data_IF_986122792975
#
_entry.id   IF_986122792975
#
_cell.length_a   1.000
_cell.length_b   1.000
_cell.length_c   1.000
_cell.angle_alpha   90.00
_cell.angle_beta   90.00
_cell.angle_gamma   90.00
#
_symmetry.space_group_name_H-M   'P 1'
#
loop_
_entity.id
_entity.type
_entity.pdbx_description
1 polymer ?
#
# COMPACT_ATOMS: atom_id res chain seq x y z
N UNK A 1 -9.03 49.27 -39.02
CA UNK A 1 -7.51 49.02 -38.82
C UNK A 1 -7.67 48.38 -37.57
N UNK A 2 -6.42 47.33 -37.64
CA UNK A 2 -6.49 45.80 -36.30
C UNK A 2 -4.76 46.28 -36.30
N UNK A 3 -4.47 45.88 -35.27
CA UNK A 3 -2.81 45.62 -34.91
C UNK A 3 -2.85 44.32 -34.38
N UNK A 4 -1.80 43.38 -34.20
CA UNK A 4 -0.69 42.78 -33.59
C UNK A 4 -1.05 41.22 -33.30
N UNK A 5 -0.89 40.60 -34.77
CA UNK A 5 -0.84 39.13 -34.70
C UNK A 5 1.12 39.23 -34.82
N UNK A 6 1.52 38.70 -33.24
CA UNK A 6 3.31 38.22 -33.05
C UNK A 6 3.02 37.07 -32.37
N UNK A 7 3.25 35.97 -32.42
CA UNK A 7 4.55 34.93 -32.36
C UNK A 7 5.27 34.44 -31.62
N UNK A 8 4.84 33.94 -30.42
CA UNK A 8 5.52 32.66 -29.72
C UNK A 8 5.47 31.53 -29.91
N UNK A 9 5.73 30.83 -30.91
CA UNK A 9 6.05 29.41 -31.20
C UNK A 9 7.24 29.42 -31.35
N UNK A 10 7.96 29.03 -30.15
CA UNK A 10 8.85 28.45 -30.11
C UNK A 10 9.06 26.69 -29.10
N UNK A 11 9.16 25.86 -29.91
CA UNK A 11 9.43 24.28 -29.42
C UNK A 11 11.10 24.52 -29.71
N UNK A 12 11.69 23.05 -28.83
CA UNK A 12 13.12 22.77 -28.95
C UNK A 12 13.73 23.26 -27.17
N UNK A 13 14.27 22.36 -26.35
CA UNK A 13 14.88 21.17 -27.07
C UNK A 13 15.35 19.94 -25.06
N UNK A 14 14.50 18.75 -25.29
CA UNK A 14 15.40 17.73 -24.80
C UNK A 14 16.27 18.04 -23.55
N UNK A 15 15.84 17.45 -22.62
CA UNK A 15 16.59 16.72 -21.79
C UNK A 15 16.24 15.56 -21.07
N UNK A 16 16.42 14.40 -21.30
CA UNK A 16 16.54 13.21 -20.65
C UNK A 16 17.65 12.70 -20.50
N UNK A 17 18.17 11.95 -19.61
CA UNK A 17 18.45 11.36 -18.17
C UNK A 17 19.84 10.86 -18.17
N UNK A 18 20.11 10.95 -16.99
CA UNK A 18 21.46 10.17 -15.90
C UNK A 18 20.73 9.28 -15.27
N UNK A 19 20.95 8.22 -15.08
CA UNK A 19 21.76 6.70 -15.07
C UNK A 19 22.97 7.42 -14.16
N UNK A 20 22.40 6.67 -12.78
CA UNK A 20 24.08 6.07 -12.08
C UNK A 20 23.64 4.27 -12.12
N UNK A 21 24.38 3.59 -12.82
CA UNK A 21 24.76 2.54 -12.02
C UNK A 21 25.61 2.03 -10.96
N UNK A 22 25.73 0.63 -10.62
CA UNK A 22 27.00 0.61 -9.99
C UNK A 22 27.39 0.25 -8.08
N UNK A 23 27.02 -0.67 -7.62
CA UNK A 23 27.84 -1.32 -7.25
C UNK A 23 26.92 -2.36 -6.66
N UNK A 24 27.27 -3.48 -6.69
CA UNK A 24 26.80 -5.86 -6.17
C UNK A 24 28.39 -4.86 -5.25
N UNK A 25 27.91 -5.00 -4.06
CA UNK A 25 28.90 -5.67 -3.06
C UNK A 25 28.08 -6.20 -2.10
N UNK A 26 28.42 -7.97 -2.13
CA UNK A 26 29.39 -8.48 -2.21
C UNK A 26 29.73 -8.79 -0.30
N UNK A 27 29.60 -10.31 -0.24
CA UNK A 27 29.68 -11.21 0.45
C UNK A 27 30.50 -10.72 2.32
N UNK A 28 29.59 -10.91 3.23
CA UNK A 28 29.93 -11.88 4.47
C UNK A 28 28.91 -12.88 4.87
N UNK A 29 29.10 -14.12 4.94
CA UNK A 29 28.45 -14.78 5.90
C UNK A 29 29.23 -14.97 6.55
N UNK A 30 28.46 -14.69 8.40
CA UNK A 30 29.07 -15.17 9.64
C UNK A 30 28.78 -16.48 9.86
N UNK A 31 29.37 -17.48 9.10
CA UNK A 31 29.08 -18.51 9.60
C UNK A 31 30.33 -19.07 11.11
N UNK A 32 29.94 -18.32 12.25
CA UNK A 32 30.13 -18.92 13.62
C UNK A 32 29.26 -19.14 14.56
N UNK A 33 28.49 -20.00 15.25
CA UNK A 33 29.68 -21.10 15.61
C UNK A 33 28.78 -22.13 15.88
N UNK A 34 29.38 -23.46 15.48
CA UNK A 34 28.99 -24.97 16.21
C UNK A 34 29.05 -24.87 17.82
N UNK A 35 27.84 -24.44 18.45
CA UNK A 35 27.70 -25.24 19.65
C UNK A 35 26.43 -26.40 19.74
N UNK A 36 26.72 -27.31 19.27
CA UNK A 36 25.58 -28.47 19.77
C UNK A 36 25.42 -28.58 21.23
N UNK A 37 24.32 -27.89 21.36
CA UNK A 37 24.06 -28.28 22.66
C UNK A 37 23.32 -29.34 23.43
N UNK A 38 23.97 -30.63 23.81
CA UNK A 38 23.27 -31.43 24.10
C UNK A 38 21.16 -31.74 24.20
N UNK A 39 21.08 -32.61 23.64
CA UNK A 39 20.21 -33.67 24.28
C UNK A 39 19.55 -33.46 25.82
N UNK A 40 18.39 -32.31 25.42
CA UNK A 40 17.86 -31.75 26.76
C UNK A 40 16.39 -32.76 25.90
N UNK A 41 17.06 -34.05 25.91
CA UNK A 41 15.05 -34.81 25.63
C UNK A 41 14.70 -35.05 27.05
N UNK A 42 13.96 -34.22 27.48
CA UNK A 42 13.13 -34.71 28.83
C UNK A 42 11.48 -34.73 27.84
N UNK A 43 11.52 -36.03 27.57
CA UNK A 43 10.08 -36.42 27.26
C UNK A 43 9.64 -36.67 28.80
N UNK A 44 8.47 -35.84 29.13
CA UNK A 44 7.48 -36.21 30.11
C UNK A 44 6.17 -35.99 29.44
N UNK A 45 5.64 -36.66 28.57
CA UNK A 45 4.18 -36.97 27.97
C UNK A 45 3.72 -37.12 29.70
N UNK A 46 3.18 -36.44 30.76
CA UNK A 46 2.29 -36.54 31.18
C UNK A 46 0.73 -35.68 30.90
N UNK A 47 -0.05 -35.97 31.02
CA UNK A 47 -1.36 -35.87 30.14
C UNK A 47 -1.61 -34.61 29.39
N UNK A 48 -2.31 -35.38 27.86
CA UNK A 48 -3.01 -34.08 27.41
C UNK A 48 -4.04 -34.44 28.38
N UNK A 49 -4.18 -33.18 28.64
CA UNK A 49 -5.81 -32.47 29.20
C UNK A 49 -6.65 -32.38 27.64
N UNK A 50 -7.87 -33.39 27.39
CA UNK A 50 -8.75 -32.66 26.65
C UNK A 50 -9.00 -31.22 26.27
N UNK A 51 -7.80 -30.53 25.62
CA UNK A 51 -8.31 -28.70 25.71
C UNK A 51 -9.30 -28.84 24.65
N UNK A 52 -10.60 -28.30 25.16
CA UNK A 52 -12.08 -27.54 24.91
C UNK A 52 -11.14 -26.94 23.35
N UNK A 53 -11.84 -27.35 22.08
CA UNK A 53 -11.15 -26.49 21.06
C UNK A 53 -11.84 -25.50 20.52
N UNK A 54 -11.20 -24.35 20.59
CA UNK A 54 -12.23 -23.02 21.00
C UNK A 54 -12.77 -23.10 19.37
N UNK A 55 -13.98 -22.24 19.26
CA UNK A 55 -14.67 -22.24 18.37
C UNK A 55 -13.72 -21.52 17.44
N UNK A 56 -13.80 -22.16 16.38
CA UNK A 56 -13.07 -21.18 14.99
C UNK A 56 -13.52 -20.19 14.82
N UNK A 57 -13.79 -19.08 15.42
CA UNK A 57 -14.04 -17.69 14.38
C UNK A 57 -13.28 -17.56 13.04
N UNK A 58 -14.38 -17.91 12.67
CA UNK A 58 -13.85 -17.59 11.09
C UNK A 58 -13.92 -16.40 10.22
N UNK A 59 -12.41 -14.90 10.48
CA UNK A 59 -12.24 -14.02 10.26
C UNK A 59 -12.62 -14.16 8.97
N UNK A 60 -13.80 -13.29 8.04
CA UNK A 60 -13.98 -13.00 6.51
C UNK A 60 -12.76 -12.03 6.68
N UNK A 61 -11.99 -11.94 5.84
CA UNK A 61 -11.65 -10.80 5.13
C UNK A 61 -12.13 -10.44 4.26
N UNK A 62 -12.84 -9.36 4.75
CA UNK A 62 -13.57 -7.98 4.29
C UNK A 62 -12.39 -7.09 3.87
N UNK A 63 -11.90 -6.83 2.09
CA UNK A 63 -11.10 -6.13 1.28
C UNK A 63 -11.25 -4.32 2.01
N UNK A 64 -10.70 -4.33 2.68
CA UNK A 64 -10.78 -2.16 3.53
C UNK A 64 -10.18 -1.72 1.83
N UNK A 65 -10.80 -0.43 2.22
CA UNK A 65 -10.56 0.63 1.27
C UNK A 65 -9.02 0.55 0.88
N UNK A 66 -8.86 0.83 -0.45
CA UNK A 66 -7.32 0.84 -1.47
C UNK A 66 -7.02 3.00 -1.56
N UNK A 67 -5.93 3.13 -0.67
CA UNK A 67 -5.68 4.61 -0.88
C UNK A 67 -5.26 5.00 -1.94
N UNK A 68 -5.42 5.51 -3.06
CA UNK A 68 -5.00 6.35 -4.11
C UNK A 68 -5.40 7.99 -4.30
N UNK A 69 -4.26 8.55 -5.02
CA UNK A 69 -3.87 9.75 -5.50
C UNK A 69 -5.68 10.31 -6.19
N UNK A 70 -5.55 10.12 -6.65
CA UNK A 70 -7.76 10.08 -6.92
C UNK A 70 -8.01 9.41 -7.47
N UNK A 71 -9.78 9.07 -7.16
CA UNK A 71 -10.39 8.26 -6.90
C UNK A 71 -11.69 7.96 -8.07
N UNK A 72 -11.68 6.77 -8.61
CA UNK A 72 -12.52 7.09 -9.65
C UNK A 72 -13.56 5.69 -9.76
N UNK A 73 -15.16 5.70 -10.06
CA UNK A 73 -15.49 4.52 -10.54
C UNK A 73 -15.26 3.84 -11.42
N UNK A 74 -15.25 2.16 -10.94
CA UNK A 74 -14.95 1.06 -12.09
C UNK A 74 -16.47 0.22 -12.50
N UNK A 75 -17.11 0.81 -12.12
CA UNK A 75 -18.23 0.30 -11.97
C UNK A 75 -19.93 1.06 -12.03
N UNK A 76 -20.82 0.82 -12.37
CA UNK A 76 -22.31 1.65 -12.31
C UNK A 76 -22.68 2.10 -10.95
N UNK A 77 -22.62 0.30 -10.04
CA UNK A 77 -22.93 0.91 -8.51
C UNK A 77 -21.82 1.73 -7.93
N UNK A 78 -20.90 1.76 -8.29
CA UNK A 78 -19.83 2.61 -7.60
C UNK A 78 -20.31 4.08 -7.45
N UNK A 79 -20.30 4.49 -5.85
CA UNK A 79 -20.82 6.02 -5.87
C UNK A 79 -19.79 6.96 -4.95
N UNK A 80 -19.79 8.05 -4.84
CA UNK A 80 -18.88 8.88 -4.25
C UNK A 80 -19.56 9.14 -3.10
N UNK A 81 -18.84 8.80 -2.03
CA UNK A 81 -18.76 9.88 -0.54
C UNK A 81 -17.81 10.61 0.44
N UNK A 82 -18.38 11.73 0.73
CA UNK A 82 -17.62 12.33 1.19
C UNK A 82 -17.47 12.61 2.77
N UNK A 83 -16.48 11.89 3.50
CA UNK A 83 -16.26 11.87 4.86
C UNK A 83 -14.97 12.04 5.25
N UNK A 84 -14.98 13.03 6.79
CA UNK A 84 -13.73 13.54 7.31
C UNK A 84 -12.83 14.36 6.50
N UNK A 85 -13.39 15.10 5.40
CA UNK A 85 -12.94 15.73 4.29
C UNK A 85 -12.44 15.10 3.25
N UNK A 86 -12.18 13.42 3.13
CA UNK A 86 -11.57 13.08 2.09
C UNK A 86 -12.89 12.40 1.18
N UNK A 87 -12.61 11.69 -0.02
CA UNK A 87 -13.44 11.77 -0.75
C UNK A 87 -13.19 9.88 -0.91
N UNK A 88 -14.24 9.20 -1.34
CA UNK A 88 -14.23 7.48 -0.97
C UNK A 88 -15.31 7.23 -2.11
N UNK A 89 -14.76 5.89 -2.64
CA UNK A 89 -15.59 5.59 -3.57
C UNK A 89 -16.23 4.05 -2.95
N UNK A 90 -17.74 3.75 -2.75
CA UNK A 90 -18.29 2.93 -2.00
C UNK A 90 -18.39 2.00 -3.19
N UNK A 91 -18.88 0.73 -2.91
CA UNK A 91 -19.47 -0.17 -3.60
C UNK A 91 -20.13 -1.39 -3.07
N UNK A 92 -21.26 -1.47 -3.19
CA UNK A 92 -21.85 -3.07 -2.02
C UNK A 92 -21.67 -4.44 -2.66
N UNK A 93 -21.31 -4.34 -4.00
CA UNK A 93 -21.34 -5.70 -4.95
C UNK A 93 -19.93 -5.93 -4.94
N UNK A 94 -18.49 -5.21 -5.31
CA UNK A 94 -17.53 -5.75 -5.25
C UNK A 94 -16.74 -5.21 -4.19
N UNK A 95 -16.28 -5.20 -3.17
CA UNK A 95 -15.77 -4.55 -2.42
C UNK A 95 -13.69 -4.50 -2.59
N UNK A 96 -13.83 -4.95 -3.69
CA UNK A 96 -12.16 -4.47 -4.41
C UNK A 96 -12.36 -3.20 -5.00
N UNK A 97 -13.81 -2.24 -5.08
CA UNK A 97 -13.58 -1.26 -5.76
C UNK A 97 -13.72 0.03 -4.70
N UNK A 98 -13.55 -0.67 -3.29
CA UNK A 98 -13.38 0.23 -2.75
C UNK A 98 -12.53 1.12 -2.39
N UNK A 99 -12.46 2.16 -2.89
CA UNK A 99 -11.34 3.32 -2.63
C UNK A 99 -10.96 4.67 -1.77
N UNK A 100 -10.17 5.13 -1.08
CA UNK A 100 -10.43 6.36 -0.68
C UNK A 100 -9.07 7.21 -0.72
N UNK A 101 -9.36 8.77 -1.35
CA UNK A 101 -8.22 9.76 -1.67
C UNK A 101 -7.37 9.62 -0.69
N UNK A 102 -6.23 9.93 -0.84
CA UNK A 102 -5.05 10.78 -0.58
C UNK A 102 -5.20 12.06 -0.25
N UNK A 103 -5.29 12.64 1.09
CA UNK A 103 -4.83 14.22 1.35
C UNK A 103 -3.39 14.21 0.53
N UNK A 104 -3.06 15.58 0.09
CA UNK A 104 -1.93 16.20 -0.13
C UNK A 104 -1.78 16.93 0.79
N UNK A 105 -0.32 17.34 1.21
CA UNK A 105 0.43 18.33 1.82
C UNK A 105 -0.93 19.59 2.50
N UNK A 106 -0.99 19.81 0.97
CA UNK A 106 -1.79 21.46 0.89
C UNK A 106 -2.99 21.26 1.88
N UNK A 107 -4.05 20.11 1.98
CA UNK A 107 -4.75 20.01 1.96
C UNK A 107 -5.04 19.50 3.66
N UNK A 108 -4.02 19.12 4.16
CA UNK A 108 -3.52 18.90 5.83
C UNK A 108 -3.50 20.17 6.58
N UNK A 109 -3.27 21.49 5.87
CA UNK A 109 -3.40 22.65 6.41
C UNK A 109 -3.99 23.35 6.31
N UNK A 110 -5.85 23.41 5.66
CA UNK A 110 -6.58 24.27 5.67
C UNK A 110 -8.07 24.27 6.30
N UNK A 111 -7.68 23.44 7.37
CA UNK A 111 -8.80 23.10 8.08
C UNK A 111 -8.56 24.33 9.53
N UNK A 112 -8.24 25.58 8.99
CA UNK A 112 -7.87 26.66 10.23
C UNK A 112 -9.10 27.86 9.33
#
# INVERSE_FOLDING_TARGET
MFPSALRCLQTFLRTLPQRVPISLVGQQQRTLSSHAFPLFRCVARLGQPSLVRPPVVTVIPESGYKVRAVVKKRCEKCYFVKRQGRLFVECKVKPRHKQMQRIGKKDLFRED
#
